data_IF_492327582151
#
_entry.id   IF_492327582151
#
_cell.length_a   1.000
_cell.length_b   1.000
_cell.length_c   1.000
_cell.angle_alpha   90.00
_cell.angle_beta   90.00
_cell.angle_gamma   90.00
#
_symmetry.space_group_name_H-M   'P 1'
#
loop_
_entity.id
_entity.type
_entity.pdbx_description
1 polymer ?
#
# COMPACT_ATOMS: atom_id res chain seq x y z
N UNK A 1 10.31 -33.29 -33.00
CA UNK A 1 11.53 -32.11 -33.01
C UNK A 1 10.78 -30.99 -33.82
N UNK A 2 9.85 -30.04 -33.37
CA UNK A 2 9.45 -28.87 -34.54
C UNK A 2 11.34 -27.62 -34.72
N UNK A 3 11.44 -27.41 -36.75
CA UNK A 3 12.39 -26.69 -36.85
C UNK A 3 12.22 -25.36 -36.12
N UNK A 4 13.35 -25.05 -35.81
CA UNK A 4 13.50 -23.71 -35.21
C UNK A 4 13.59 -22.80 -36.38
N UNK A 5 12.91 -21.85 -36.65
CA UNK A 5 13.10 -21.00 -37.86
C UNK A 5 13.64 -19.89 -37.38
N UNK A 6 15.57 -20.08 -37.78
CA UNK A 6 15.94 -18.65 -38.18
C UNK A 6 15.55 -17.64 -38.56
N UNK A 7 15.24 -16.75 -38.30
CA UNK A 7 14.93 -15.32 -38.69
C UNK A 7 15.81 -14.70 -39.71
N UNK A 8 15.57 -14.08 -40.94
CA UNK A 8 16.28 -13.71 -41.77
C UNK A 8 17.12 -12.38 -41.52
N UNK A 9 17.58 -12.34 -41.73
CA UNK A 9 18.52 -10.68 -41.47
C UNK A 9 17.78 -9.59 -41.90
N UNK A 10 16.68 -9.40 -42.50
CA UNK A 10 16.12 -8.40 -42.56
C UNK A 10 15.26 -8.44 -41.05
N UNK A 11 14.76 -9.75 -41.18
CA UNK A 11 13.79 -9.54 -39.49
C UNK A 11 14.70 -9.20 -38.28
N UNK A 12 15.45 -9.24 -37.97
CA UNK A 12 16.64 -8.67 -37.54
C UNK A 12 17.34 -7.21 -37.15
N UNK A 13 17.20 -6.85 -38.58
CA UNK A 13 17.30 -5.31 -38.89
C UNK A 13 16.26 -4.96 -38.09
N UNK A 14 14.96 -5.00 -38.75
CA UNK A 14 13.84 -4.72 -38.65
C UNK A 14 13.20 -4.99 -36.78
N UNK A 15 13.59 -5.58 -35.81
CA UNK A 15 13.01 -5.92 -34.83
C UNK A 15 14.56 -4.74 -33.90
N UNK A 16 15.53 -4.73 -34.45
CA UNK A 16 16.70 -3.32 -33.67
C UNK A 16 15.97 -2.06 -33.98
N UNK A 17 15.21 -1.73 -35.23
CA UNK A 17 14.48 -0.43 -35.20
C UNK A 17 13.36 -0.38 -34.32
N UNK A 18 12.27 -1.64 -34.34
CA UNK A 18 11.67 -1.48 -33.12
C UNK A 18 12.04 -1.10 -31.94
N UNK A 19 13.05 -1.86 -31.63
CA UNK A 19 13.98 -1.38 -30.11
C UNK A 19 14.22 -0.06 -30.03
N UNK A 20 15.32 0.57 -31.18
CA UNK A 20 15.40 1.83 -31.16
C UNK A 20 14.29 2.57 -31.01
N UNK A 21 13.27 2.89 -31.99
CA UNK A 21 12.10 3.35 -31.53
C UNK A 21 11.18 3.31 -30.16
N UNK A 22 11.30 2.13 -29.61
CA UNK A 22 11.27 1.78 -28.19
C UNK A 22 12.07 2.77 -27.32
N UNK A 23 13.01 2.86 -27.22
CA UNK A 23 13.92 3.58 -26.97
C UNK A 23 14.20 4.93 -26.61
N UNK A 24 13.58 5.73 -28.38
CA UNK A 24 13.64 7.06 -28.38
C UNK A 24 12.16 7.65 -28.12
N UNK A 25 11.15 6.09 -28.05
CA UNK A 25 10.09 7.04 -27.74
C UNK A 25 9.94 6.99 -25.93
N UNK A 26 11.03 6.20 -25.15
CA UNK A 26 10.95 6.06 -23.67
C UNK A 26 11.35 7.44 -23.32
N UNK A 27 12.53 7.40 -23.92
CA UNK A 27 13.71 8.97 -23.82
C UNK A 27 12.98 10.18 -24.02
N UNK A 28 11.98 9.93 -25.08
CA UNK A 28 11.05 11.22 -25.11
C UNK A 28 10.18 11.43 -24.24
N UNK A 29 9.35 10.57 -23.61
CA UNK A 29 8.87 10.16 -22.94
C UNK A 29 9.27 10.90 -21.18
N UNK A 30 10.44 10.75 -21.05
CA UNK A 30 11.39 11.17 -19.94
C UNK A 30 11.91 12.86 -20.51
N UNK A 31 11.96 13.48 -21.19
CA UNK A 31 12.49 14.90 -21.80
C UNK A 31 10.95 15.63 -21.25
N UNK A 32 10.57 15.53 -20.87
CA UNK A 32 9.15 16.90 -20.38
C UNK A 32 10.21 17.89 -19.89
N UNK A 33 10.33 19.21 -19.93
CA UNK A 33 11.07 19.73 -19.75
C UNK A 33 10.19 20.34 -17.76
N UNK A 34 11.25 20.34 -16.83
CA UNK A 34 10.76 20.06 -15.29
C UNK A 34 9.82 21.53 -15.12
N UNK A 35 8.97 21.44 -14.79
CA UNK A 35 7.83 22.02 -13.29
C UNK A 35 8.75 21.52 -11.95
N UNK A 36 8.86 22.88 -11.70
CA UNK A 36 9.53 22.59 -10.62
C UNK A 36 8.58 21.83 -10.17
N UNK A 37 8.89 20.47 -9.36
CA UNK A 37 8.64 19.95 -8.35
C UNK A 37 8.15 20.09 -7.18
N UNK A 38 6.92 20.50 -7.05
CA UNK A 38 6.90 20.57 -5.47
C UNK A 38 7.59 19.50 -4.39
N UNK A 39 8.49 20.07 -3.13
CA UNK A 39 8.89 19.73 -2.05
C UNK A 39 7.91 18.36 -1.54
N UNK A 40 6.79 18.58 -1.86
CA UNK A 40 5.96 17.66 -1.81
C UNK A 40 5.77 16.20 -2.44
N UNK A 41 6.02 16.37 -3.63
CA UNK A 41 6.16 15.31 -4.63
C UNK A 41 7.83 15.08 -4.61
N UNK A 42 9.00 15.92 -4.69
CA UNK A 42 10.32 14.89 -4.52
C UNK A 42 10.10 14.66 -3.41
N UNK A 43 9.72 14.92 -2.05
CA UNK A 43 9.43 13.54 -0.69
C UNK A 43 9.17 12.21 -1.44
N UNK A 44 7.80 12.50 -1.69
CA UNK A 44 6.97 11.35 -2.16
C UNK A 44 7.65 10.20 -3.19
N UNK A 45 8.51 11.15 -4.07
CA UNK A 45 9.25 10.11 -5.05
C UNK A 45 10.30 9.43 -4.09
N UNK A 46 11.18 10.15 -3.33
CA UNK A 46 12.42 9.76 -2.29
C UNK A 46 11.60 8.13 -1.71
N UNK A 47 10.39 8.26 -0.95
CA UNK A 47 9.79 7.96 -0.19
C UNK A 47 9.24 6.77 -0.99
N UNK A 48 9.05 6.45 -2.14
CA UNK A 48 8.82 5.10 -3.37
C UNK A 48 9.46 4.53 -3.58
N UNK A 49 11.10 5.15 -3.41
CA UNK A 49 12.41 4.89 -3.92
C UNK A 49 12.95 3.98 -2.72
N UNK A 50 12.69 4.74 -1.72
CA UNK A 50 13.50 3.97 -0.48
C UNK A 50 12.48 2.64 0.38
N UNK A 51 11.64 2.77 -0.16
CA UNK A 51 10.37 1.68 0.26
C UNK A 51 10.59 0.58 -1.07
N UNK A 52 10.75 0.90 -1.87
CA UNK A 52 11.24 -0.58 -3.07
C UNK A 52 12.96 -0.77 -3.09
N UNK A 53 13.63 0.20 -2.88
CA UNK A 53 15.29 -0.45 -2.29
C UNK A 53 14.90 -1.75 -0.51
N UNK A 54 13.85 -1.10 -0.04
CA UNK A 54 13.76 -2.26 0.84
C UNK A 54 13.21 -3.23 0.77
N UNK A 55 12.05 -2.92 -0.05
CA UNK A 55 11.33 -4.38 -0.31
C UNK A 55 12.61 -5.35 -0.87
N UNK A 56 13.58 -4.48 -1.83
CA UNK A 56 14.90 -5.46 -2.07
C UNK A 56 15.30 -6.23 -1.23
N UNK A 57 15.72 -5.07 -0.20
CA UNK A 57 16.87 -5.42 0.28
C UNK A 57 16.00 -6.63 1.52
N UNK A 58 14.74 -6.53 1.67
CA UNK A 58 13.88 -7.88 2.71
C UNK A 58 13.92 -9.18 1.46
N UNK A 59 13.95 -9.21 0.59
CA UNK A 59 13.64 -10.42 -0.42
C UNK A 59 15.00 -10.75 -0.30
N UNK A 60 16.33 -9.78 -0.57
CA UNK A 60 17.54 -10.67 -0.73
C UNK A 60 18.35 -11.20 0.78
N UNK A 61 17.29 -11.28 1.94
CA UNK A 61 18.00 -11.34 2.98
C UNK A 61 17.62 -12.86 3.13
N UNK A 62 15.91 -12.63 2.72
CA UNK A 62 15.24 -14.30 2.89
C UNK A 62 15.79 -15.09 1.65
N UNK A 63 16.24 -14.51 0.55
CA UNK A 63 17.31 -15.54 -0.23
C UNK A 63 18.30 -16.16 0.75
N UNK A 64 19.47 -15.17 1.51
CA UNK A 64 20.20 -15.41 2.13
C UNK A 64 19.61 -16.67 3.13
N UNK A 65 18.25 -16.18 3.68
CA UNK A 65 18.10 -17.05 5.00
C UNK A 65 18.11 -18.59 4.41
N UNK A 66 17.20 -18.55 3.40
CA UNK A 66 16.58 -19.69 2.64
C UNK A 66 17.96 -20.78 2.00
N UNK A 67 18.74 -20.00 1.69
CA UNK A 67 20.62 -20.44 1.25
C UNK A 67 21.01 -21.09 2.07
N UNK A 68 21.05 -20.22 3.30
CA UNK A 68 21.80 -20.94 4.77
C UNK A 68 20.92 -22.19 5.19
N UNK A 69 19.49 -21.74 5.21
CA UNK A 69 18.84 -23.41 5.69
C UNK A 69 18.92 -24.37 4.57
N UNK A 70 19.09 -24.52 3.18
CA UNK A 70 19.62 -25.45 2.31
C UNK A 70 21.18 -25.80 2.85
N UNK A 71 22.29 -24.88 2.96
CA UNK A 71 23.79 -25.28 3.64
C UNK A 71 23.22 -25.84 4.98
N UNK A 72 22.33 -25.66 5.91
CA UNK A 72 22.50 -26.59 6.92
C UNK A 72 21.56 -27.64 7.21
N UNK A 73 21.00 -28.38 5.84
CA UNK A 73 20.75 -29.29 5.84
C UNK A 73 21.44 -30.02 5.31
N UNK A 74 22.31 -29.84 4.29
CA UNK A 74 23.64 -30.33 3.71
C UNK A 74 24.90 -31.02 4.82
N UNK A 75 24.99 -30.43 5.63
CA UNK A 75 26.07 -30.40 6.46
C UNK A 75 25.70 -31.73 8.20
N UNK A 76 24.19 -31.60 8.26
CA UNK A 76 23.60 -33.15 8.90
C UNK A 76 23.94 -34.27 8.75
N UNK A 77 23.63 -34.97 7.76
CA UNK A 77 24.38 -36.16 6.95
C UNK A 77 25.68 -37.17 6.67
N UNK A 78 26.68 -36.18 7.43
CA UNK A 78 28.02 -36.25 7.31
C UNK A 78 28.79 -36.04 8.34
N UNK A 79 28.02 -36.95 9.79
CA UNK A 79 29.62 -36.93 10.94
C UNK A 79 28.74 -38.04 11.84
N UNK A 80 29.12 -39.24 11.22
CA UNK A 80 29.35 -40.04 12.45
C UNK A 80 30.69 -40.46 12.18
N UNK A 81 31.50 -41.21 13.80
CA UNK A 81 32.86 -41.84 13.39
C UNK A 81 34.11 -41.14 14.19
N UNK A 82 34.31 -41.67 15.10
CA UNK A 82 35.71 -41.49 15.94
C UNK A 82 36.32 -40.32 16.46
N UNK A 83 36.45 -40.32 17.78
CA UNK A 83 37.46 -40.78 19.15
C UNK A 83 38.98 -39.85 18.93
N UNK A 84 39.25 -39.36 19.75
CA UNK A 84 40.28 -39.24 20.44
C UNK A 84 40.86 -37.80 20.13
N UNK A 85 40.86 -37.34 21.81
CA UNK A 85 42.03 -36.73 22.46
C UNK A 85 42.99 -37.52 23.28
N UNK A 86 44.11 -36.84 22.89
CA UNK A 86 44.80 -36.62 24.39
C UNK A 86 45.37 -35.46 24.34
N UNK A 87 45.78 -34.80 25.16
CA UNK A 87 46.57 -33.15 25.78
C UNK A 87 48.21 -32.91 25.79
N UNK A 88 48.97 -32.11 25.46
CA UNK A 88 50.24 -31.84 26.03
C UNK A 88 49.93 -30.33 26.12
N UNK A 89 50.52 -29.42 27.48
CA UNK A 89 50.60 -28.25 27.54
C UNK A 89 51.54 -27.44 26.91
N UNK A 90 51.94 -26.41 26.24
CA UNK A 90 52.63 -25.70 26.25
C UNK A 90 52.91 -24.17 27.18
N UNK A 91 53.93 -23.98 27.56
CA UNK A 91 53.65 -22.71 28.42
C UNK A 91 54.60 -21.50 28.17
N UNK A 92 53.79 -20.40 27.65
CA UNK A 92 54.38 -19.02 27.64
C UNK A 92 53.96 -17.88 27.76
N UNK A 93 54.78 -17.50 28.48
CA UNK A 93 54.73 -15.93 29.47
C UNK A 93 53.54 -15.35 29.81
N UNK A 94 53.76 -15.27 31.06
CA UNK A 94 53.10 -14.39 31.84
C UNK A 94 54.18 -13.02 31.84
N UNK A 95 52.98 -12.13 30.55
CA UNK A 95 53.40 -10.57 30.28
C UNK A 95 52.32 -9.84 31.73
N UNK A 96 53.34 -9.63 32.66
CA UNK A 96 53.02 -8.30 33.75
C UNK A 96 52.77 -7.09 32.79
N UNK A 97 51.33 -7.06 32.42
CA UNK A 97 50.49 -6.21 32.76
C UNK A 97 50.30 -5.29 34.09
N UNK A 98 51.80 -4.02 33.67
CA UNK A 98 51.66 -2.80 34.79
C UNK A 98 49.88 -2.37 34.93
N UNK A 99 49.27 -3.04 36.03
CA UNK A 99 48.23 -2.31 36.29
C UNK A 99 48.20 -0.84 36.47
N UNK A 100 47.42 0.23 36.04
CA UNK A 100 47.64 1.40 36.94
C UNK A 100 46.98 1.32 38.18
N UNK A 101 47.33 0.73 39.28
CA UNK A 101 47.00 1.33 40.88
C UNK A 101 46.70 2.89 40.99
N UNK A 102 45.67 3.31 40.72
CA UNK A 102 45.34 4.69 40.28
C UNK A 102 43.66 4.67 41.08
N UNK A 103 44.03 4.81 42.74
CA UNK A 103 42.80 5.26 43.77
C UNK A 103 41.76 5.53 43.69
N UNK A 104 40.94 4.63 42.55
CA UNK A 104 39.50 4.60 42.11
C UNK A 104 38.42 3.88 42.92
N UNK A 105 39.08 3.25 44.13
CA UNK A 105 38.81 2.40 45.20
C UNK A 105 37.85 3.17 46.23
N UNK A 106 38.49 4.37 46.91
CA UNK A 106 37.86 5.45 47.24
C UNK A 106 36.38 6.28 47.14
N UNK A 107 36.43 6.72 45.79
CA UNK A 107 35.41 7.39 45.12
C UNK A 107 34.14 6.22 45.03
N UNK A 108 34.88 4.82 44.39
CA UNK A 108 33.88 3.90 43.95
C UNK A 108 33.47 3.54 45.44
N UNK A 109 34.05 3.11 46.83
CA UNK A 109 32.95 2.94 47.73
C UNK A 109 32.31 3.56 48.71
N UNK A 110 32.81 5.25 48.46
CA UNK A 110 31.99 6.27 49.02
C UNK A 110 30.67 6.18 48.03
N UNK A 111 30.60 6.46 47.35
CA UNK A 111 29.24 6.58 46.29
C UNK A 111 28.34 5.40 46.49
N UNK A 112 29.22 3.85 46.91
CA UNK A 112 28.29 2.76 47.61
C UNK A 112 27.89 2.95 48.99
N UNK A 113 28.65 3.33 49.60
CA UNK A 113 28.17 3.74 51.19
C UNK A 113 27.48 4.74 50.79
N UNK A 114 27.18 6.13 50.34
CA UNK A 114 26.21 6.67 49.47
C UNK A 114 24.81 6.28 49.26
N UNK A 115 25.25 5.51 48.28
CA UNK A 115 23.73 4.56 47.91
C UNK A 115 23.28 4.17 48.48
N UNK A 116 23.52 3.09 49.68
CA UNK A 116 23.05 2.01 50.86
C UNK A 116 22.53 3.14 51.88
N UNK A 117 23.06 4.21 51.90
CA UNK A 117 22.42 5.52 53.19
C UNK A 117 21.30 5.91 52.31
N UNK A 118 21.63 6.55 51.11
CA UNK A 118 20.00 6.38 50.36
C UNK A 118 18.76 5.63 50.15
N UNK A 119 19.29 3.85 50.12
CA UNK A 119 18.55 2.96 49.72
C UNK A 119 17.86 2.74 51.24
N UNK A 120 18.61 2.94 52.61
CA UNK A 120 17.76 3.23 54.28
C UNK A 120 17.07 3.91 53.78
N UNK A 121 17.31 5.15 53.90
CA UNK A 121 16.22 6.36 54.02
C UNK A 121 15.39 6.44 53.18
N UNK A 122 15.24 5.57 51.94
CA UNK A 122 14.48 5.49 51.25
C UNK A 122 13.38 4.15 51.54
N UNK A 123 13.77 3.40 52.46
CA UNK A 123 12.88 2.64 53.03
C UNK A 123 12.36 2.60 54.51
N UNK A 124 12.88 3.76 54.96
CA UNK A 124 12.56 4.17 56.12
C UNK A 124 11.57 5.59 55.91
N UNK A 125 11.12 5.60 54.63
CA UNK A 125 10.56 6.89 54.58
C UNK A 125 8.75 6.33 54.52
N UNK A 126 8.09 7.48 54.92
CA UNK A 126 6.89 6.88 55.19
C UNK A 126 5.66 7.37 53.58
N UNK A 127 4.49 7.01 53.58
CA UNK A 127 3.69 6.85 52.24
C UNK A 127 3.50 8.29 52.19
N UNK A 128 2.90 8.80 53.61
CA UNK A 128 3.05 11.18 53.05
C UNK A 128 4.80 11.10 52.43
N UNK A 129 5.47 11.12 53.24
CA UNK A 129 6.53 11.19 52.77
C UNK A 129 7.55 11.00 51.40
N UNK A 130 7.03 9.76 51.25
CA UNK A 130 7.28 9.25 49.92
C UNK A 130 6.20 9.88 48.50
N UNK A 131 5.12 10.34 48.70
CA UNK A 131 4.79 11.14 47.95
C UNK A 131 4.75 12.33 47.71
N UNK A 132 5.22 13.13 48.95
CA UNK A 132 5.68 14.45 48.84
C UNK A 132 6.62 14.43 48.11
N UNK A 133 7.87 13.87 48.16
CA UNK A 133 9.09 13.91 47.07
C UNK A 133 8.52 13.44 45.79
N UNK A 134 7.58 12.42 45.19
CA UNK A 134 7.08 12.28 44.18
C UNK A 134 6.69 13.49 43.48
N UNK A 135 5.63 14.44 43.86
CA UNK A 135 5.18 15.85 43.99
C UNK A 135 6.57 16.68 43.66
N UNK A 136 7.20 16.51 44.58
CA UNK A 136 8.68 17.37 44.28
C UNK A 136 9.62 17.66 42.89
N UNK A 137 9.78 15.83 42.81
CA UNK A 137 10.24 15.26 41.18
C UNK A 137 9.53 15.65 40.58
N UNK A 138 8.13 15.65 40.50
CA UNK A 138 7.21 16.14 39.24
C UNK A 138 7.33 17.18 38.87
N UNK A 139 7.09 18.26 39.55
CA UNK A 139 7.56 19.65 39.53
C UNK A 139 8.95 19.75 39.15
N UNK A 140 9.85 19.23 39.47
CA UNK A 140 11.22 20.04 39.17
C UNK A 140 11.06 19.14 37.84
N UNK A 141 10.44 17.89 37.31
CA UNK A 141 10.89 17.27 36.26
C UNK A 141 9.55 18.41 35.21
N UNK A 142 8.53 19.03 35.58
CA UNK A 142 8.04 19.55 34.53
C UNK A 142 8.40 20.72 34.60
N UNK A 143 9.34 21.70 36.02
CA UNK A 143 10.12 22.65 34.92
C UNK A 143 11.40 22.65 34.70
N UNK A 144 11.96 21.89 34.56
CA UNK A 144 12.84 20.90 33.60
C UNK A 144 12.38 20.89 32.26
N UNK A 145 11.18 20.21 31.58
CA UNK A 145 10.66 20.53 30.28
C UNK A 145 10.32 21.63 29.89
N UNK A 146 9.85 22.60 30.96
CA UNK A 146 9.40 23.98 30.40
C UNK A 146 10.45 24.78 29.86
N UNK A 147 11.47 24.51 30.64
CA UNK A 147 13.16 25.53 30.21
C UNK A 147 13.55 24.59 29.15
N UNK A 148 13.16 23.70 28.49
CA UNK A 148 14.17 22.89 27.54
C UNK A 148 14.14 23.51 25.90
N UNK A 149 15.06 23.49 25.30
CA UNK A 149 15.12 24.01 23.95
C UNK A 149 14.72 22.70 23.14
N UNK A 150 14.22 23.21 21.76
CA UNK A 150 13.90 22.51 21.15
C UNK A 150 14.41 21.04 20.84
N UNK A 151 15.89 21.00 20.22
CA UNK A 151 17.00 20.49 19.81
C UNK A 151 16.88 19.26 21.07
N UNK A 152 17.22 19.40 22.59
CA UNK A 152 17.43 18.44 23.65
C UNK A 152 15.93 17.58 23.91
N UNK A 153 14.82 18.20 22.96
CA UNK A 153 13.20 17.79 22.68
C UNK A 153 13.71 16.74 21.86
N UNK A 154 13.92 16.87 21.13
CA UNK A 154 14.39 15.99 19.30
C UNK A 154 15.19 14.96 20.36
N UNK A 155 16.47 15.43 20.77
CA UNK A 155 17.87 14.37 21.33
C UNK A 155 16.76 13.53 22.27
N UNK A 156 16.15 13.79 23.41
CA UNK A 156 15.67 12.98 23.94
C UNK A 156 14.71 11.70 23.31
N UNK A 157 13.69 12.31 22.43
CA UNK A 157 12.83 11.69 21.49
C UNK A 157 13.57 10.83 20.50
N UNK A 158 14.72 10.68 20.35
CA UNK A 158 15.81 9.88 19.93
C UNK A 158 16.15 8.83 20.47
N UNK A 159 16.76 9.17 21.96
CA UNK A 159 17.14 8.55 22.57
C UNK A 159 15.96 7.70 23.19
N UNK A 160 14.83 7.79 23.46
CA UNK A 160 13.60 7.04 23.87
C UNK A 160 13.16 6.09 22.79
N UNK A 161 13.43 6.71 21.39
CA UNK A 161 13.15 5.47 20.14
C UNK A 161 14.11 4.60 20.07
N UNK A 162 15.43 4.68 19.97
CA UNK A 162 16.49 3.90 20.57
C UNK A 162 16.40 2.86 22.03
N UNK A 163 16.01 3.52 22.95
CA UNK A 163 15.58 2.85 23.87
C UNK A 163 14.41 1.87 23.36
N UNK A 164 13.35 2.59 23.06
CA UNK A 164 12.38 1.23 22.65
C UNK A 164 12.46 0.25 21.97
N UNK A 165 13.74 0.59 20.90
CA UNK A 165 13.89 -0.53 19.66
C UNK A 165 14.66 -1.59 20.25
N UNK A 166 15.90 -0.82 21.33
CA UNK A 166 16.51 -2.41 22.02
C UNK A 166 15.77 -2.80 23.00
N UNK A 167 14.46 -2.29 24.06
CA UNK A 167 13.31 -2.77 24.74
C UNK A 167 12.54 -4.14 23.36
N UNK A 168 12.38 -3.33 22.47
CA UNK A 168 11.71 -4.43 21.40
C UNK A 168 12.79 -5.64 21.12
N UNK A 169 13.94 -5.14 20.99
CA UNK A 169 15.35 -6.60 20.31
C UNK A 169 15.10 -7.49 21.76
N UNK A 170 15.00 -6.84 22.62
CA UNK A 170 15.46 -7.28 24.25
C UNK A 170 14.51 -8.20 24.18
N UNK A 171 13.49 -7.99 24.23
CA UNK A 171 11.96 -8.75 24.50
C UNK A 171 12.05 -10.63 24.06
N UNK A 172 12.18 -11.44 24.35
CA UNK A 172 12.37 -12.39 24.98
C UNK A 172 11.00 -13.10 23.96
N UNK A 173 10.68 -14.33 23.45
CA UNK A 173 9.77 -14.35 22.35
C UNK A 173 8.95 -14.95 23.17
N UNK A 174 8.91 -15.64 24.89
CA UNK A 174 8.40 -15.83 25.64
C UNK A 174 7.19 -14.65 26.18
N UNK A 175 8.05 -13.59 26.21
CA UNK A 175 7.53 -12.31 26.90
C UNK A 175 7.00 -11.71 25.78
N UNK A 176 6.54 -11.55 24.48
CA UNK A 176 6.12 -11.25 22.95
C UNK A 176 4.51 -12.11 22.96
N UNK A 177 5.28 -13.39 23.71
CA UNK A 177 3.84 -14.33 23.44
C UNK A 177 2.94 -14.45 24.45
N UNK A 178 3.36 -13.93 25.97
CA UNK A 178 2.82 -13.79 27.08
C UNK A 178 2.01 -12.32 27.07
N UNK A 179 2.50 -11.33 26.25
CA UNK A 179 2.00 -10.36 25.72
C UNK A 179 0.63 -10.48 24.96
N UNK A 180 0.72 -10.85 23.81
CA UNK A 180 -0.39 -11.52 22.86
C UNK A 180 -1.58 -12.52 23.51
N UNK A 181 -1.52 -13.41 24.48
CA UNK A 181 -2.07 -14.22 25.44
C UNK A 181 -3.23 -13.59 26.26
N UNK A 182 -2.16 -12.39 27.16
CA UNK A 182 -3.07 -11.27 27.63
C UNK A 182 -3.93 -10.59 27.29
N UNK A 183 -3.51 -10.08 25.48
CA UNK A 183 -4.41 -9.19 24.99
C UNK A 183 -5.40 -9.96 24.26
N UNK A 184 -5.28 -11.87 24.37
CA UNK A 184 -6.49 -12.27 23.65
C UNK A 184 -7.04 -12.81 25.05
N UNK A 185 -6.41 -13.33 25.93
CA UNK A 185 -7.55 -12.95 27.46
C UNK A 185 -8.20 -12.15 28.04
N UNK A 186 -7.54 -10.33 27.94
CA UNK A 186 -8.31 -9.13 27.87
C UNK A 186 -9.80 -9.07 26.41
N UNK A 187 -9.57 -9.75 25.50
CA UNK A 187 -10.45 -9.46 24.66
C UNK A 187 -11.30 -10.71 24.96
N UNK A 188 -11.27 -12.02 25.17
CA UNK A 188 -12.19 -12.58 25.52
C UNK A 188 -12.62 -12.41 26.92
N UNK A 189 -12.44 -11.81 27.80
CA UNK A 189 -13.20 -11.41 29.02
C UNK A 189 -13.88 -9.74 28.72
N UNK A 190 -13.83 -9.23 27.61
CA UNK A 190 -14.86 -8.05 27.24
C UNK A 190 -16.03 -8.33 27.46
N UNK A 191 -17.23 -7.74 27.84
CA UNK A 191 -18.38 -8.12 27.69
C UNK A 191 -19.44 -7.25 26.45
N UNK A 192 -20.04 -8.30 25.84
CA UNK A 192 -20.94 -7.36 24.76
C UNK A 192 -21.23 -6.26 24.60
N UNK A 193 -21.13 -5.48 25.50
CA UNK A 193 -21.47 -3.91 25.88
C UNK A 193 -20.22 -3.21 25.77
N UNK A 194 -19.16 -3.96 26.04
CA UNK A 194 -17.87 -3.36 25.89
C UNK A 194 -17.32 -3.20 24.58
N UNK A 195 -17.63 -4.41 24.18
CA UNK A 195 -17.19 -4.74 22.31
C UNK A 195 -18.24 -3.75 21.25
N UNK A 196 -19.26 -3.87 22.08
CA UNK A 196 -20.18 -2.56 21.21
C UNK A 196 -20.07 -0.95 21.36
N UNK A 197 -19.73 -0.69 22.54
CA UNK A 197 -18.87 0.83 22.35
C UNK A 197 -17.51 0.82 22.17
N UNK A 198 -16.55 -0.14 22.28
CA UNK A 198 -15.53 -0.15 21.30
C UNK A 198 -16.04 0.18 19.63
N UNK A 199 -16.72 -0.73 18.81
CA UNK A 199 -17.03 -0.52 17.86
C UNK A 199 -18.47 0.55 17.42
N UNK A 200 -18.57 1.33 18.20
CA UNK A 200 -19.38 2.63 18.36
C UNK A 200 -18.24 3.87 18.12
N UNK A 201 -17.24 3.64 19.04
CA UNK A 201 -16.04 4.64 19.14
C UNK A 201 -14.99 4.48 17.76
N UNK A 202 -15.10 3.10 17.46
CA UNK A 202 -14.19 3.02 15.89
C UNK A 202 -14.84 3.34 14.67
N UNK A 203 -16.31 3.24 14.59
CA UNK A 203 -17.32 4.09 13.68
C UNK A 203 -17.41 5.83 13.93
N UNK A 204 -17.32 6.05 15.50
CA UNK A 204 -16.98 7.44 15.16
C UNK A 204 -15.71 8.13 14.57
N UNK A 205 -14.78 7.78 15.37
CA UNK A 205 -13.47 7.71 14.73
C UNK A 205 -12.92 7.90 13.44
N UNK A 206 -13.92 6.74 12.42
CA UNK A 206 -13.47 6.61 11.19
C UNK A 206 -14.90 7.43 10.57
N UNK A 207 -15.88 7.61 10.89
CA UNK A 207 -16.35 8.92 10.34
C UNK A 207 -15.85 10.29 10.18
N UNK A 208 -14.95 10.69 11.53
CA UNK A 208 -14.27 11.75 11.89
C UNK A 208 -13.45 11.71 11.03
N UNK A 209 -12.89 11.11 10.80
CA UNK A 209 -11.56 10.93 9.78
C UNK A 209 -11.84 11.26 8.22
N UNK A 210 -13.03 10.58 7.56
CA UNK A 210 -13.50 10.68 6.56
C UNK A 210 -14.59 11.88 6.10
N UNK A 211 -14.71 12.68 7.42
CA UNK A 211 -15.10 14.26 7.24
C UNK A 211 -14.00 15.05 7.03
N UNK A 212 -12.53 14.80 7.41
CA UNK A 212 -11.73 15.57 7.28
C UNK A 212 -10.86 15.30 6.07
N UNK A 213 -11.01 14.28 5.52
CA UNK A 213 -10.11 13.53 4.30
C UNK A 213 -10.27 14.94 3.35
N UNK A 214 -9.23 15.36 2.38
CA UNK A 214 -9.42 15.93 1.10
C UNK A 214 -9.65 15.08 0.52
N UNK A 215 -9.77 15.56 -1.34
CA UNK A 215 -10.66 14.71 -2.25
C UNK A 215 -9.50 14.23 -2.40
N UNK A 216 -8.10 14.62 -2.70
CA UNK A 216 -7.32 13.71 -3.10
C UNK A 216 -7.12 12.37 -2.38
N UNK A 217 -7.06 12.27 -0.76
CA UNK A 217 -7.01 11.25 -0.01
C UNK A 217 -8.28 10.87 -0.28
N UNK A 218 -9.40 10.75 -0.20
CA UNK A 218 -10.78 10.24 -0.82
C UNK A 218 -10.27 9.39 -2.13
N UNK A 219 -9.50 10.09 -2.83
CA UNK A 219 -9.40 8.93 -4.30
C UNK A 219 -8.27 8.18 -4.34
N UNK A 220 -7.01 8.16 -3.08
CA UNK A 220 -6.45 7.45 -3.21
C UNK A 220 -6.96 6.22 -2.34
N UNK A 221 -7.80 6.34 -1.56
CA UNK A 221 -8.82 5.11 -0.83
C UNK A 221 -9.13 4.51 -1.70
N UNK A 222 -10.06 5.33 -2.42
CA UNK A 222 -10.86 4.58 -3.59
C UNK A 222 -9.96 4.34 -4.28
N UNK A 223 -9.08 4.19 -4.62
CA UNK A 223 -8.27 3.49 -5.80
C UNK A 223 -7.34 1.94 -5.38
N UNK A 224 -7.08 2.35 -3.90
CA UNK A 224 -6.10 1.42 -3.26
C UNK A 224 -7.71 0.18 -2.65
N UNK A 225 -8.97 0.68 -3.05
CA UNK A 225 -9.94 0.07 -2.52
C UNK A 225 -10.29 -0.87 -3.63
N UNK A 226 -10.66 -0.50 -4.51
CA UNK A 226 -10.33 -1.48 -6.20
C UNK A 226 -9.08 -1.96 -6.44
N UNK A 227 -7.86 -1.78 -6.03
CA UNK A 227 -7.22 -2.19 -6.09
C UNK A 227 -7.17 -4.33 -4.94
N UNK A 228 -7.42 -3.63 -3.63
CA UNK A 228 -7.91 -4.42 -2.88
C UNK A 228 -8.86 -5.64 -3.51
N UNK A 229 -9.93 -5.24 -4.27
CA UNK A 229 -10.97 -5.83 -4.43
C UNK A 229 -10.61 -6.39 -5.74
N UNK A 230 -9.61 -5.74 -6.55
CA UNK A 230 -9.38 -7.04 -7.32
C UNK A 230 -8.82 -8.13 -7.46
N UNK A 231 -7.22 -8.01 -6.53
CA UNK A 231 -6.59 -8.69 -6.07
C UNK A 231 -7.32 -9.92 -5.47
N UNK A 232 -8.53 -9.42 -4.56
CA UNK A 232 -9.25 -10.61 -3.76
C UNK A 232 -10.43 -11.37 -4.77
N UNK A 233 -10.80 -10.72 -6.05
CA UNK A 233 -11.57 -11.36 -7.03
C UNK A 233 -10.67 -12.74 -7.26
N UNK A 234 -9.29 -11.80 -7.58
CA UNK A 234 -8.17 -12.56 -8.42
C UNK A 234 -7.53 -13.94 -8.05
N UNK A 235 -7.88 -13.67 -6.15
CA UNK A 235 -7.95 -15.05 -5.11
C UNK A 235 -8.93 -15.97 -4.54
N UNK A 236 -10.20 -15.25 -5.35
CA UNK A 236 -11.20 -16.42 -5.35
C UNK A 236 -11.71 -17.65 -5.92
N UNK A 237 -11.63 -18.20 -4.91
CA UNK A 237 -12.29 -19.72 -5.82
C UNK A 237 -13.19 -19.65 -6.69
N UNK A 238 -13.63 -20.51 -7.15
CA UNK A 238 -14.97 -20.86 -8.21
C UNK A 238 -16.05 -20.94 -7.38
N UNK A 239 -16.25 -21.91 -6.44
CA UNK A 239 -17.15 -22.01 -5.35
C UNK A 239 -17.66 -20.66 -5.14
N UNK A 240 -16.24 -19.39 -4.03
CA UNK A 240 -17.16 -17.93 -3.20
C UNK A 240 -17.34 -17.60 -4.50
N UNK A 241 -16.94 -17.53 -5.98
CA UNK A 241 -17.28 -16.89 -7.23
C UNK A 241 -18.92 -17.23 -7.51
N UNK A 242 -19.20 -18.53 -7.45
CA UNK A 242 -20.67 -18.62 -7.47
C UNK A 242 -21.48 -18.34 -6.62
N UNK A 243 -21.47 -18.49 -4.88
CA UNK A 243 -22.30 -18.21 -4.42
C UNK A 243 -22.57 -17.01 -4.00
N UNK A 244 -21.12 -15.82 -4.66
CA UNK A 244 -21.54 -14.47 -4.69
C UNK A 244 -22.13 -14.42 -5.65
N UNK A 245 -22.30 -15.14 -7.16
CA UNK A 245 -23.60 -14.32 -8.10
C UNK A 245 -24.49 -15.40 -7.66
N UNK A 246 -24.45 -16.04 -6.89
CA UNK A 246 -26.08 -16.47 -6.14
C UNK A 246 -26.45 -15.52 -4.96
N UNK A 247 -25.83 -14.87 -4.19
CA UNK A 247 -26.41 -13.84 -3.54
C UNK A 247 -26.42 -12.22 -3.97
N UNK A 248 -25.59 -12.13 -5.38
CA UNK A 248 -26.33 -10.67 -5.83
C UNK A 248 -27.77 -11.05 -6.78
N UNK A 249 -27.69 -12.02 -7.34
CA UNK A 249 -29.04 -12.52 -7.97
C UNK A 249 -30.30 -12.48 -6.84
N UNK A 250 -30.10 -12.90 -5.59
CA UNK A 250 -30.53 -12.50 -4.43
C UNK A 250 -31.23 -11.10 -4.70
N UNK A 251 -30.29 -10.61 -4.37
CA UNK A 251 -30.15 -9.34 -3.92
C UNK A 251 -30.79 -8.37 -4.61
N UNK A 252 -30.94 -8.64 -5.99
CA UNK A 252 -31.30 -8.50 -7.17
C UNK A 252 -32.91 -9.00 -7.01
N UNK A 253 -32.84 -9.93 -7.35
CA UNK A 253 -34.84 -10.46 -6.96
C UNK A 253 -35.67 -9.26 -5.35
N UNK A 254 -34.69 -9.08 -4.12
CA UNK A 254 -35.05 -8.31 -3.59
C UNK A 254 -35.59 -6.95 -3.85
N UNK A 255 -34.26 -6.80 -4.43
CA UNK A 255 -34.41 -5.04 -5.19
C UNK A 255 -35.51 -4.88 -5.43
N UNK A 256 -35.74 -5.61 -6.70
CA UNK A 256 -36.68 -5.53 -7.72
C UNK A 256 -38.72 -5.76 -7.07
N UNK A 257 -38.54 -6.74 -5.92
CA UNK A 257 -39.55 -7.77 -5.36
C UNK A 257 -39.65 -5.80 -4.29
N UNK A 258 -39.23 -5.17 -3.77
CA UNK A 258 -39.06 -4.15 -2.94
C UNK A 258 -39.39 -2.98 -3.76
N UNK A 259 -38.93 -3.12 -5.39
CA UNK A 259 -39.03 -1.34 -6.08
C UNK A 259 -41.11 -1.03 -6.07
N UNK A 260 -41.05 -0.03 -6.36
CA UNK A 260 -42.06 0.70 -5.77
C UNK A 260 -42.78 1.02 -7.54
N UNK A 261 -43.85 1.29 -7.80
CA UNK A 261 -44.51 1.27 -9.18
C UNK A 261 -43.86 2.31 -10.29
N UNK A 262 -43.71 3.66 -9.64
CA UNK A 262 -42.67 4.60 -10.47
C UNK A 262 -41.32 4.23 -10.33
N UNK A 263 -40.51 4.04 -9.53
CA UNK A 263 -39.01 3.23 -10.10
C UNK A 263 -39.29 2.30 -11.49
N UNK A 264 -40.24 1.45 -11.23
CA UNK A 264 -40.39 0.05 -11.96
C UNK A 264 -40.92 1.18 -13.47
N UNK A 265 -41.42 1.95 -13.52
CA UNK A 265 -41.73 2.85 -14.77
C UNK A 265 -40.49 3.38 -14.88
N UNK A 266 -39.71 3.69 -14.38
CA UNK A 266 -38.76 4.90 -14.63
C UNK A 266 -37.03 3.92 -15.37
N UNK A 267 -37.08 2.49 -14.47
CA UNK A 267 -36.04 2.08 -14.88
C UNK A 267 -36.21 1.56 -16.51
N UNK A 268 -37.34 1.13 -17.07
CA UNK A 268 -37.36 1.48 -18.77
C UNK A 268 -37.03 2.39 -19.89
N UNK A 269 -37.28 3.89 -19.08
CA UNK A 269 -36.81 5.14 -19.54
C UNK A 269 -35.52 5.46 -19.43
N UNK A 270 -34.75 4.84 -17.95
CA UNK A 270 -33.49 5.32 -18.05
C UNK A 270 -32.41 4.41 -18.81
N UNK A 271 -33.01 3.14 -19.17
CA UNK A 271 -32.32 2.16 -19.46
C UNK A 271 -32.54 2.69 -21.78
N UNK A 272 -33.82 3.15 -21.77
CA UNK A 272 -33.51 3.94 -23.50
C UNK A 272 -32.59 4.73 -23.18
N UNK A 273 -33.14 5.81 -22.54
CA UNK A 273 -32.27 6.76 -21.97
C UNK A 273 -30.38 7.04 -22.33
N UNK A 274 -29.98 5.70 -21.18
CA UNK A 274 -29.14 5.17 -22.09
C UNK A 274 -28.50 4.69 -22.74
N UNK A 275 -29.43 4.07 -23.84
CA UNK A 275 -29.24 3.33 -25.24
C UNK A 275 -29.23 4.51 -26.15
N UNK A 276 -30.47 5.38 -25.82
CA UNK A 276 -29.90 6.71 -26.94
C UNK A 276 -28.40 7.24 -26.76
N UNK A 277 -28.09 7.67 -25.68
CA UNK A 277 -26.73 8.19 -25.14
C UNK A 277 -25.12 7.64 -25.11
N UNK A 278 -25.95 6.27 -25.43
CA UNK A 278 -24.66 5.67 -25.61
C UNK A 278 -24.37 5.90 -27.11
N UNK A 279 -22.86 5.96 -27.25
CA UNK A 279 -22.82 6.59 -29.05
C UNK A 279 -22.59 5.54 -29.52
N UNK A 280 -23.21 5.27 -30.48
CA UNK A 280 -23.71 3.86 -31.44
C UNK A 280 -22.04 4.14 -32.26
N UNK A 281 -20.92 3.90 -31.41
CA UNK A 281 -19.46 3.73 -31.85
C UNK A 281 -19.31 2.76 -32.86
N UNK A 282 -20.21 2.40 -33.33
CA UNK A 282 -19.74 1.09 -34.75
C UNK A 282 -20.90 1.23 -35.88
N UNK A 283 -21.76 2.76 -35.79
CA UNK A 283 -22.58 2.87 -36.79
C UNK A 283 -21.84 3.14 -38.04
N UNK A 284 -21.09 2.22 -38.62
CA UNK A 284 -20.98 1.60 -40.11
C UNK A 284 -20.08 3.35 -41.12
N UNK A 285 -20.23 4.31 -40.81
CA UNK A 285 -19.90 5.53 -41.54
C UNK A 285 -18.21 5.81 -41.50
N UNK A 286 -17.73 5.06 -40.61
CA UNK A 286 -16.17 5.12 -40.66
C UNK A 286 -15.47 3.93 -40.64
N UNK A 287 -15.61 3.01 -41.28
CA UNK A 287 -15.20 1.90 -41.65
C UNK A 287 -13.64 2.15 -42.70
N UNK A 288 -12.61 2.21 -42.59
CA UNK A 288 -11.42 2.79 -43.38
C UNK A 288 -11.37 1.58 -44.80
N UNK A 289 -12.38 1.01 -44.59
CA UNK A 289 -12.71 0.06 -45.58
C UNK A 289 -13.94 0.09 -46.84
N UNK A 290 -14.63 1.26 -46.62
CA UNK A 290 -15.51 1.96 -46.93
C UNK A 290 -15.13 2.84 -48.33
N UNK A 291 -15.14 1.71 -49.46
CA UNK A 291 -14.13 3.11 -50.56
C UNK A 291 -15.89 3.42 -51.39
N UNK A 292 -15.23 4.99 -51.57
CA UNK A 292 -16.30 5.45 -52.16
C UNK A 292 -16.57 5.20 -54.11
N UNK A 293 -15.74 4.63 -54.20
CA UNK A 293 -15.23 4.05 -55.27
C UNK A 293 -16.58 2.71 -55.95
N UNK A 294 -17.31 1.89 -54.60
CA UNK A 294 -17.75 1.17 -54.91
C UNK A 294 -19.67 1.78 -54.96
N UNK A 295 -19.59 2.63 -54.45
CA UNK A 295 -21.45 3.31 -54.35
C UNK A 295 -21.33 4.09 -56.08
N UNK A 296 -21.86 3.63 -56.84
CA UNK A 296 -22.04 3.97 -58.46
C UNK A 296 -23.55 3.55 -58.38
N UNK A 297 -24.58 4.91 -59.25
CA UNK A 297 -25.94 5.04 -59.39
C UNK A 297 -25.91 6.66 -59.87
N UNK A 298 -27.15 6.21 -60.44
CA UNK A 298 -27.95 7.70 -61.38
C UNK A 298 -28.41 8.79 -60.42
N UNK A 299 -28.01 8.18 -58.76
CA UNK A 299 -28.54 9.15 -57.60
C UNK A 299 -27.24 9.53 -57.10
N UNK A 300 -25.80 9.23 -57.65
CA UNK A 300 -24.55 9.55 -57.13
C UNK A 300 -23.90 10.79 -57.89
N UNK A 301 -23.66 12.03 -57.09
CA UNK A 301 -22.77 13.06 -57.65
C UNK A 301 -21.25 12.21 -58.33
N UNK A 302 -20.85 11.85 -59.57
CA UNK A 302 -19.79 11.58 -59.49
C UNK A 302 -18.45 12.00 -59.43
N UNK A 303 -18.74 13.40 -59.33
CA UNK A 303 -17.37 14.57 -58.69
C UNK A 303 -17.46 14.53 -57.35
N UNK A 304 -18.29 14.19 -56.12
CA UNK A 304 -18.53 14.19 -54.80
C UNK A 304 -18.65 12.98 -53.82
N UNK A 305 -18.80 12.22 -55.39
CA UNK A 305 -19.27 10.42 -54.73
C UNK A 305 -20.11 10.54 -53.45
N UNK A 306 -21.14 11.44 -53.52
CA UNK A 306 -22.32 11.78 -52.45
C UNK A 306 -23.56 11.28 -53.67
N UNK A 307 -24.48 11.39 -52.79
CA UNK A 307 -25.87 10.80 -53.11
C UNK A 307 -26.17 12.44 -53.89
N UNK A 308 -26.81 12.08 -54.84
CA UNK A 308 -27.44 13.19 -55.81
C UNK A 308 -28.62 13.89 -54.36
N UNK A 309 -29.58 14.30 -53.98
CA UNK A 309 -30.45 14.38 -52.92
C UNK A 309 -31.46 15.16 -53.98
N UNK A 310 -32.44 14.62 -54.24
CA UNK A 310 -33.51 15.28 -55.33
C UNK A 310 -33.74 16.71 -54.50
N UNK A 311 -34.48 17.40 -56.42
CA UNK A 311 -34.58 19.02 -55.14
C UNK A 311 -35.65 19.06 -54.44
N UNK A 312 -35.60 19.99 -53.47
CA UNK A 312 -36.25 19.80 -52.49
C UNK A 312 -37.40 21.21 -52.82
N UNK A 313 -38.09 20.46 -53.11
CA UNK A 313 -39.28 21.57 -53.23
C UNK A 313 -40.41 22.43 -51.93
N UNK A 314 -39.80 23.78 -51.53
CA UNK A 314 -40.47 24.35 -50.32
C UNK A 314 -41.67 24.48 -50.71
N UNK A 315 -42.70 24.01 -49.75
CA UNK A 315 -44.38 24.18 -50.02
C UNK A 315 -44.85 25.98 -50.08
N UNK A 316 -45.37 26.14 -50.44
CA UNK A 316 -45.92 28.02 -51.04
C UNK A 316 -46.62 28.45 -49.97
N UNK A 317 -47.23 27.22 -49.61
CA UNK A 317 -48.45 27.64 -48.34
C UNK A 317 -48.04 27.62 -46.99
N UNK A 318 -46.76 26.93 -46.64
CA UNK A 318 -46.23 26.66 -45.01
C UNK A 318 -45.11 27.29 -44.68
N UNK A 319 -43.95 26.97 -46.45
CA UNK A 319 -42.37 26.97 -46.24
C UNK A 319 -41.97 25.64 -45.91
N UNK A 320 -42.73 24.84 -45.29
CA UNK A 320 -42.31 23.14 -44.87
C UNK A 320 -41.48 22.44 -46.30
N UNK A 321 -40.41 21.79 -46.20
CA UNK A 321 -39.56 21.26 -47.12
C UNK A 321 -40.65 20.21 -47.62
N UNK A 322 -40.68 19.79 -48.95
CA UNK A 322 -41.55 18.43 -49.03
C UNK A 322 -40.47 17.37 -50.02
N UNK A 323 -40.36 16.46 -49.35
CA UNK A 323 -39.93 15.63 -50.41
C UNK A 323 -40.50 15.06 -51.80
N UNK A 324 -40.08 14.66 -53.03
CA UNK A 324 -40.81 14.76 -54.06
C UNK A 324 -41.07 13.24 -54.06
N UNK A 325 -42.79 13.28 -54.02
CA UNK A 325 -43.05 11.75 -53.99
C UNK A 325 -44.07 11.99 -52.87
N UNK A 326 -44.33 12.43 -51.91
CA UNK A 326 -45.81 13.37 -51.16
C UNK A 326 -46.54 13.72 -51.84
N UNK A 327 -47.58 12.78 -52.45
CA UNK A 327 -49.02 13.51 -53.57
C UNK A 327 -49.52 14.69 -52.33
N UNK A 328 -49.93 15.26 -53.09
CA UNK A 328 -51.16 16.23 -52.34
C UNK A 328 -52.33 15.96 -51.18
#
# INVERSE_FOLDING_TARGET
MAPVRVGTKRDRDERRQQLRQRLDATERVNATPAEEESPAAKRRRKNRMNQAQNRFKARTRELDLLTQQVNNVSVADGSTVTSGVPAVPVTTAVGLAVAPTINTSSAAAVRMSDAERARARRANMSSSQRECARQRNAERQRLRRAQRRAEEVEADRGRNRLSHQAQRLLRTQVAREHEREQQVARRSQQTEADRAALRERDTEARAHRRSQQTGDERNVERDADRERHTNAREQQSDERRDAHRERDRERQAVRRALQTEEEREEEPERVRERRRTTPHRDALANHEDFRPSMVAGPDVNEETRRHRLPPTTVCANCNAWKWPGESK
#
